data_IF_135391861222
#
_entry.id   IF_135391861222
#
_cell.length_a   1.000
_cell.length_b   1.000
_cell.length_c   1.000
_cell.angle_alpha   90.00
_cell.angle_beta   90.00
_cell.angle_gamma   90.00
#
_symmetry.space_group_name_H-M   'P 1'
#
loop_
_entity.id
_entity.type
_entity.pdbx_description
1 polymer ?
#
# COMPACT_ATOMS: atom_id res chain seq x y z
N UNK A 1 -22.66 8.91 49.46
CA UNK A 1 -23.66 9.25 48.14
C UNK A 1 -22.61 10.59 47.65
N UNK A 2 -21.55 10.01 46.28
CA UNK A 2 -21.91 11.13 45.38
C UNK A 2 -20.96 9.56 44.26
N UNK A 3 -21.49 9.95 42.98
CA UNK A 3 -21.52 8.90 41.88
C UNK A 3 -20.16 8.94 41.35
N UNK A 4 -18.95 8.47 40.68
CA UNK A 4 -18.03 8.20 39.93
C UNK A 4 -19.04 8.00 38.49
N UNK A 5 -19.26 9.40 37.60
CA UNK A 5 -19.35 9.36 36.51
C UNK A 5 -18.47 8.69 35.64
N UNK A 6 -18.59 7.40 35.17
CA UNK A 6 -17.73 6.39 34.25
C UNK A 6 -18.41 7.11 32.97
N UNK A 7 -16.98 7.81 32.91
CA UNK A 7 -16.95 8.21 30.99
C UNK A 7 -16.34 7.62 30.65
N UNK A 8 -16.90 6.57 29.84
CA UNK A 8 -16.30 5.67 28.97
C UNK A 8 -15.76 6.51 27.46
N UNK A 9 -14.49 6.71 27.61
CA UNK A 9 -13.47 7.54 26.70
C UNK A 9 -13.22 6.40 25.30
N UNK A 10 -14.52 6.17 24.48
CA UNK A 10 -14.23 5.28 23.44
C UNK A 10 -12.98 5.58 22.92
N UNK A 11 -12.89 4.35 22.34
CA UNK A 11 -11.27 3.69 21.69
C UNK A 11 -11.04 4.09 20.51
N UNK A 12 -10.24 4.95 20.53
CA UNK A 12 -9.87 5.48 19.16
C UNK A 12 -8.21 4.37 18.77
N UNK A 13 -8.02 3.21 18.60
CA UNK A 13 -6.91 2.52 18.58
C UNK A 13 -6.62 2.88 17.46
N UNK A 14 -5.27 4.46 17.32
CA UNK A 14 -4.46 4.53 16.87
C UNK A 14 -3.76 3.25 16.29
N UNK A 15 -3.93 2.63 14.93
CA UNK A 15 -3.86 1.39 14.18
C UNK A 15 -2.12 2.45 13.20
N UNK A 16 -1.24 2.42 14.30
CA UNK A 16 0.07 2.55 13.72
C UNK A 16 0.50 1.48 14.75
N UNK A 17 1.38 0.89 14.04
CA UNK A 17 2.65 -0.44 14.42
C UNK A 17 1.77 -1.63 13.89
N UNK A 18 1.00 -1.97 12.67
CA UNK A 18 0.97 -3.16 12.52
C UNK A 18 1.64 -3.86 11.05
N UNK A 19 3.08 -3.87 11.36
CA UNK A 19 3.83 -4.49 10.73
C UNK A 19 5.68 -5.20 11.02
N UNK A 20 4.86 -5.99 12.17
CA UNK A 20 5.88 -6.94 12.50
C UNK A 20 5.61 -8.26 12.16
N UNK A 21 5.19 -8.38 11.23
CA UNK A 21 5.27 -10.55 10.68
C UNK A 21 6.48 -10.52 9.36
N UNK A 22 7.08 -10.61 9.81
CA UNK A 22 8.51 -10.59 8.59
C UNK A 22 8.58 -8.68 8.09
N UNK A 23 9.32 -7.98 8.55
CA UNK A 23 10.01 -7.17 7.56
C UNK A 23 11.03 -7.49 6.11
N UNK A 24 9.59 -7.52 4.98
CA UNK A 24 10.54 -7.26 3.89
C UNK A 24 11.17 -5.73 3.68
N UNK A 25 12.54 -5.83 3.72
CA UNK A 25 13.82 -4.50 3.56
C UNK A 25 12.78 -3.62 2.64
N UNK A 26 13.20 -2.79 2.71
CA UNK A 26 12.84 -1.13 2.05
C UNK A 26 12.87 -1.50 0.83
N UNK A 27 14.74 -2.34 0.06
CA UNK A 27 14.98 -2.73 -0.83
C UNK A 27 14.10 -4.00 -1.27
N UNK A 28 13.91 -5.24 -0.92
CA UNK A 28 12.98 -6.37 -1.03
C UNK A 28 11.22 -5.46 -1.93
N UNK A 29 11.17 -4.53 -0.92
CA UNK A 29 9.50 -3.72 -1.34
C UNK A 29 9.75 -3.14 -2.52
N UNK A 30 10.71 -1.86 -2.79
CA UNK A 30 10.87 -1.68 -3.98
C UNK A 30 10.61 -2.72 -5.20
N UNK A 31 12.29 -3.79 -5.32
CA UNK A 31 11.81 -5.05 -6.27
C UNK A 31 10.33 -5.60 -6.11
N UNK A 32 10.19 -5.69 -4.96
CA UNK A 32 8.20 -6.58 -5.17
C UNK A 32 7.58 -4.87 -5.67
N UNK A 33 7.82 -3.85 -6.02
CA UNK A 33 6.74 -3.17 -6.40
C UNK A 33 7.04 -2.79 -7.86
N UNK A 34 8.34 -3.10 -8.10
CA UNK A 34 9.14 -2.80 -9.85
C UNK A 34 8.47 -4.32 -10.47
N UNK A 35 8.55 -5.26 -9.68
CA UNK A 35 8.64 -6.64 -10.41
C UNK A 35 6.81 -6.84 -10.64
N UNK A 36 5.87 -6.21 -9.42
CA UNK A 36 4.56 -6.83 -9.46
C UNK A 36 3.59 -5.23 -10.53
N UNK A 37 5.06 -4.49 -11.04
CA UNK A 37 4.53 -3.21 -12.22
C UNK A 37 4.37 -3.81 -13.42
N UNK A 38 5.28 -4.62 -13.97
CA UNK A 38 5.30 -5.22 -14.58
C UNK A 38 3.84 -6.36 -15.42
N UNK A 39 3.21 -6.44 -14.35
CA UNK A 39 2.53 -7.77 -14.47
C UNK A 39 1.18 -6.78 -14.50
N UNK A 40 0.21 -6.00 -15.31
CA UNK A 40 -1.15 -4.95 -14.86
C UNK A 40 -2.05 -6.30 -14.49
N UNK A 41 -1.70 -7.54 -14.74
CA UNK A 41 -3.39 -8.33 -14.65
C UNK A 41 -3.16 -8.42 -12.47
N UNK A 42 -2.06 -8.40 -12.33
CA UNK A 42 -1.85 -8.42 -10.67
C UNK A 42 -2.35 -6.82 -10.29
N UNK A 43 -2.57 -5.83 -10.71
CA UNK A 43 -2.96 -5.00 -10.04
C UNK A 43 -4.02 -3.63 -10.56
N UNK A 44 -4.20 -4.00 -12.06
CA UNK A 44 -5.13 -3.20 -12.91
C UNK A 44 -6.35 -4.30 -13.16
N UNK A 45 -7.41 -3.56 -12.20
CA UNK A 45 -8.73 -4.66 -12.44
C UNK A 45 -9.76 -4.86 -13.74
N UNK A 46 -9.06 -3.64 -14.71
CA UNK A 46 -9.97 -3.39 -15.60
C UNK A 46 -8.98 -4.43 -16.83
N UNK A 47 -8.27 -4.79 -16.19
CA UNK A 47 -7.36 -5.86 -17.44
C UNK A 47 -8.67 -6.87 -17.75
N UNK A 48 -8.74 -7.44 -19.05
CA UNK A 48 -9.31 -8.66 -18.94
C UNK A 48 -9.05 -10.17 -18.25
N UNK A 49 -7.99 -10.28 -18.11
CA UNK A 49 -7.49 -11.18 -17.28
C UNK A 49 -7.21 -11.15 -15.81
N UNK A 50 -7.54 -9.82 -15.15
CA UNK A 50 -7.35 -9.71 -13.73
C UNK A 50 -8.44 -10.81 -13.42
N UNK A 51 -9.50 -11.18 -13.91
CA UNK A 51 -10.63 -11.94 -13.95
C UNK A 51 -9.93 -13.18 -13.77
N UNK A 52 -8.90 -14.11 -14.70
CA UNK A 52 -8.03 -15.10 -14.56
C UNK A 52 -7.49 -15.60 -13.57
N UNK A 53 -7.90 -16.20 -13.16
CA UNK A 53 -6.69 -16.77 -11.87
C UNK A 53 -6.20 -17.41 -12.52
N UNK A 54 -5.94 -18.19 -13.36
CA UNK A 54 -4.35 -18.60 -13.90
C UNK A 54 -3.92 -17.91 -14.13
N UNK A 55 -4.18 -16.68 -15.04
CA UNK A 55 -2.79 -15.99 -15.25
C UNK A 55 -2.35 -15.28 -13.94
N UNK A 56 -3.19 -14.63 -13.12
CA UNK A 56 -2.77 -14.24 -11.73
C UNK A 56 -1.94 -14.69 -10.85
N UNK A 57 -1.99 -16.01 -10.83
CA UNK A 57 -1.12 -16.97 -10.21
C UNK A 57 0.21 -17.08 -10.90
N UNK A 58 0.17 -16.74 -12.74
CA UNK A 58 1.53 -17.57 -13.31
C UNK A 58 2.08 -15.65 -13.54
N UNK A 59 1.65 -14.52 -12.69
CA UNK A 59 1.96 -13.41 -13.09
C UNK A 59 3.05 -13.59 -11.40
N UNK A 60 2.21 -13.54 -10.06
CA UNK A 60 2.97 -14.41 -8.80
C UNK A 60 3.78 -15.18 -9.20
N UNK A 61 3.88 -16.22 -9.22
CA UNK A 61 5.08 -17.14 -9.52
C UNK A 61 5.98 -16.54 -10.45
N UNK A 62 5.80 -15.74 -10.85
CA UNK A 62 7.48 -14.50 -11.89
C UNK A 62 7.70 -13.75 -10.70
N UNK A 63 6.66 -12.89 -10.43
CA UNK A 63 7.28 -11.89 -9.15
C UNK A 63 7.98 -12.86 -7.75
N UNK A 64 7.54 -13.79 -7.43
CA UNK A 64 8.27 -14.71 -6.89
C UNK A 64 9.10 -15.07 -7.10
N UNK A 65 9.56 -16.18 -8.49
CA UNK A 65 11.02 -16.79 -8.70
C UNK A 65 11.72 -15.29 -9.40
N UNK A 66 11.40 -13.93 -9.59
CA UNK A 66 12.31 -12.86 -9.38
C UNK A 66 12.66 -12.08 -8.23
N UNK A 67 12.26 -12.39 -7.23
CA UNK A 67 12.55 -11.74 -5.63
C UNK A 67 13.18 -12.77 -5.25
N UNK A 68 12.83 -14.34 -5.56
CA UNK A 68 14.03 -15.27 -5.45
C UNK A 68 15.25 -15.29 -5.82
N UNK A 69 15.82 -15.19 -7.30
CA UNK A 69 16.84 -14.15 -7.81
C UNK A 69 17.52 -13.35 -7.40
N UNK A 70 17.08 -12.34 -7.45
CA UNK A 70 17.49 -10.84 -6.69
C UNK A 70 17.70 -10.71 -5.35
N UNK A 71 16.94 -11.40 -4.53
CA UNK A 71 17.77 -11.64 -3.06
C UNK A 71 18.23 -12.59 -2.49
N UNK A 72 18.26 -14.08 -3.21
CA UNK A 72 18.56 -15.05 -2.94
C UNK A 72 17.93 -16.00 -1.63
N UNK A 73 16.61 -15.79 -1.61
CA UNK A 73 15.90 -16.24 -0.34
C UNK A 73 14.83 -17.10 -0.82
N UNK A 74 14.10 -18.25 -0.07
CA UNK A 74 12.80 -18.37 -0.47
C UNK A 74 11.63 -17.40 -0.51
N UNK A 75 10.76 -16.73 -1.20
CA UNK A 75 9.74 -15.82 -0.90
C UNK A 75 8.16 -17.36 -1.42
N UNK A 76 7.51 -16.27 -0.55
CA UNK A 76 6.18 -17.22 -0.73
C UNK A 76 5.63 -16.28 -1.46
N UNK A 77 4.79 -16.21 -2.71
CA UNK A 77 3.28 -15.59 -3.20
C UNK A 77 2.54 -14.98 -1.98
N UNK A 78 1.91 -15.31 -1.49
CA UNK A 78 1.12 -15.17 -0.26
C UNK A 78 1.82 -14.08 0.97
N UNK A 79 3.02 -14.17 0.99
CA UNK A 79 3.55 -13.26 1.65
C UNK A 79 3.69 -11.98 0.99
N UNK A 80 4.45 -12.04 -0.51
CA UNK A 80 4.95 -10.78 -1.57
C UNK A 80 3.03 -10.38 -1.50
N UNK A 81 2.21 -11.12 -1.95
CA UNK A 81 0.94 -10.73 -2.18
C UNK A 81 0.03 -9.77 -1.01
N UNK A 82 0.41 -10.12 0.13
CA UNK A 82 0.46 -9.45 1.29
C UNK A 82 1.10 -8.22 1.59
N UNK A 83 2.38 -8.20 1.30
CA UNK A 83 3.45 -7.14 1.16
C UNK A 83 2.87 -6.19 0.44
N UNK A 84 2.23 -6.68 -0.97
CA UNK A 84 2.35 -5.29 -1.54
C UNK A 84 0.83 -4.83 -1.52
N UNK A 85 0.34 -6.01 -0.95
CA UNK A 85 -1.56 -5.18 -1.07
C UNK A 85 -1.15 -3.87 0.43
N UNK A 86 -0.88 -4.59 1.58
CA UNK A 86 0.21 -3.60 2.49
C UNK A 86 0.64 -2.09 1.87
N UNK A 87 1.34 -2.19 0.97
CA UNK A 87 2.20 -0.91 0.43
C UNK A 87 0.98 -0.51 -0.44
N UNK A 88 -0.26 -0.88 -1.22
CA UNK A 88 -0.91 -0.50 -2.00
C UNK A 88 -1.77 -0.10 -1.28
N UNK A 89 -2.20 -0.29 -0.19
CA UNK A 89 -3.45 0.27 1.07
C UNK A 89 -3.01 2.04 1.31
N UNK A 90 -1.53 1.43 1.69
CA UNK A 90 -1.01 2.35 2.99
C UNK A 90 -0.86 3.82 1.41
N UNK A 91 -0.55 3.58 0.00
CA UNK A 91 -0.56 4.85 -0.69
C UNK A 91 -2.11 5.20 -0.68
N UNK A 92 -2.89 4.19 -1.13
CA UNK A 92 -4.84 4.63 -0.99
C UNK A 92 -5.10 5.45 -0.01
N UNK A 93 -4.44 4.93 1.81
CA UNK A 93 -5.04 6.23 2.59
C UNK A 93 -4.12 7.22 2.01
N UNK A 94 -2.83 7.44 1.78
CA UNK A 94 -2.16 8.69 1.16
C UNK A 94 -2.48 9.32 0.45
N UNK A 95 -3.25 9.12 -0.22
CA UNK A 95 -3.76 9.46 -1.43
C UNK A 95 -4.91 10.34 -0.98
N UNK A 96 -5.84 9.70 -0.24
CA UNK A 96 -6.69 10.07 0.23
C UNK A 96 -6.86 11.13 1.41
N UNK A 97 -5.61 10.84 2.21
CA UNK A 97 -5.44 12.22 3.14
C UNK A 97 -5.03 12.97 2.10
N UNK A 98 -4.20 13.17 1.13
CA UNK A 98 -3.73 14.43 0.64
C UNK A 98 -5.30 15.20 -0.27
N UNK A 99 -6.32 14.25 -0.80
CA UNK A 99 -7.35 14.93 -1.45
C UNK A 99 -8.22 15.06 0.43
N UNK A 100 -8.07 14.93 1.09
CA UNK A 100 -9.41 15.10 2.37
C UNK A 100 -8.33 16.85 3.10
N UNK A 101 -7.26 16.68 3.03
CA UNK A 101 -5.94 17.88 3.38
C UNK A 101 -6.73 18.69 2.44
N UNK A 102 -6.12 18.83 0.97
CA UNK A 102 -6.93 19.64 -0.10
C UNK A 102 -8.39 20.09 -0.12
N UNK A 103 -9.06 19.29 0.33
CA UNK A 103 -10.93 19.87 1.04
C UNK A 103 -10.69 20.90 2.11
N UNK A 104 -10.10 20.23 3.23
CA UNK A 104 -9.76 21.28 4.49
C UNK A 104 -9.56 22.04 4.47
N UNK A 105 -8.30 22.22 3.84
CA UNK A 105 -7.47 23.57 4.29
C UNK A 105 -7.14 23.78 2.73
N UNK A 106 -7.33 25.20 2.98
CA UNK A 106 -7.02 26.39 1.56
C UNK A 106 -5.71 27.25 2.10
N UNK A 107 -4.42 26.81 1.51
CA UNK A 107 -3.26 27.25 2.06
C UNK A 107 -2.05 26.68 2.36
N UNK A 108 -1.14 27.46 2.76
CA UNK A 108 0.19 26.44 2.84
C UNK A 108 0.84 25.38 3.91
N UNK A 109 -0.12 25.33 4.83
CA UNK A 109 -0.40 24.15 5.71
C UNK A 109 -0.81 22.99 4.89
N UNK A 110 -1.57 23.14 4.37
CA UNK A 110 -2.22 21.89 3.46
C UNK A 110 -0.80 21.32 1.94
N UNK A 111 -0.28 22.00 2.04
CA UNK A 111 0.87 21.99 0.91
C UNK A 111 1.56 21.37 1.23
N UNK A 112 2.55 21.87 2.50
CA UNK A 112 3.14 20.90 3.46
C UNK A 112 2.88 19.71 3.75
N UNK A 113 1.77 19.77 4.33
CA UNK A 113 1.36 18.39 4.93
C UNK A 113 1.03 17.45 3.44
N UNK A 114 0.93 18.04 2.45
CA UNK A 114 0.88 17.08 1.46
C UNK A 114 1.93 16.45 1.08
N UNK A 115 3.26 17.38 0.99
CA UNK A 115 4.81 17.23 1.05
C UNK A 115 5.52 15.91 1.41
N UNK A 116 4.79 16.30 2.87
CA UNK A 116 5.08 15.08 3.69
C UNK A 116 4.73 13.53 3.76
N UNK A 117 3.37 13.77 3.06
CA UNK A 117 2.49 12.59 2.41
C UNK A 117 3.62 12.15 1.59
N UNK A 118 4.44 12.45 0.19
CA UNK A 118 4.48 11.98 -0.79
C UNK A 118 6.59 11.90 -0.49
N UNK A 119 6.72 12.46 0.92
CA UNK A 119 7.64 12.00 1.31
C UNK A 119 8.61 10.78 1.92
N UNK A 120 7.04 9.66 1.49
CA UNK A 120 7.20 8.46 1.71
C UNK A 120 7.79 7.59 0.49
N UNK A 121 9.03 7.02 1.27
CA UNK A 121 10.27 6.34 -0.28
C UNK A 121 9.28 5.68 -1.17
N UNK A 122 7.98 5.26 -1.15
CA UNK A 122 7.36 4.05 -1.68
C UNK A 122 6.76 4.86 -2.67
N UNK A 123 6.43 6.45 -2.25
CA UNK A 123 5.09 6.91 -2.91
C UNK A 123 4.74 7.51 -4.09
N UNK A 124 6.46 7.62 -4.96
CA UNK A 124 6.78 7.92 -6.25
C UNK A 124 6.16 6.29 -7.05
N UNK A 125 7.12 5.27 -6.31
CA UNK A 125 7.02 4.15 -6.88
C UNK A 125 5.96 3.68 -7.27
N UNK A 126 5.15 3.73 -6.39
CA UNK A 126 3.18 3.34 -6.66
C UNK A 126 2.41 4.71 -7.44
N UNK A 127 3.06 5.49 -7.96
CA UNK A 127 2.56 6.47 -8.80
C UNK A 127 1.77 5.67 -9.43
N UNK A 128 2.24 5.09 -10.26
CA UNK A 128 1.80 4.49 -11.95
C UNK A 128 0.45 3.54 -11.44
N UNK A 129 -0.24 3.51 -9.93
CA UNK A 129 -1.16 3.14 -9.31
C UNK A 129 -2.31 4.10 -9.58
N UNK A 130 -1.72 5.64 -9.68
CA UNK A 130 -3.04 6.83 -9.90
C UNK A 130 -3.89 6.17 -10.95
N UNK A 131 -3.49 6.04 -12.22
CA UNK A 131 -4.89 5.39 -13.74
C UNK A 131 -5.28 5.04 -12.83
N UNK A 132 -6.01 3.92 -12.37
CA UNK A 132 -6.44 3.19 -11.69
C UNK A 132 -7.15 3.80 -10.72
N UNK A 133 -6.64 4.77 -9.77
CA UNK A 133 -7.25 4.99 -8.39
C UNK A 133 -7.59 6.40 -8.45
N UNK A 134 -7.96 6.94 -9.66
CA UNK A 134 -8.12 8.87 -10.30
C UNK A 134 -9.62 8.56 -10.45
N UNK A 135 -10.52 6.98 -11.21
CA UNK A 135 -11.84 7.11 -11.28
C UNK A 135 -12.95 6.82 -10.47
N UNK A 136 -12.59 7.22 -8.81
CA UNK A 136 -13.05 7.46 -8.02
C UNK A 136 -14.62 8.29 -8.02
#
# INVERSE_FOLDING_TARGET
>A
MYAYADTAMSYKVKKETLLETSPMNTEEKYTLIDAVRFYPELWDDRHLNFKDTAKRNQAWNFVVVQMQETHGKDFKEEVLARSFKNLKDTYRRKLKEINDLNRKASGCEASENVERIKAWPFFDSLSYLDVILDQG
#
